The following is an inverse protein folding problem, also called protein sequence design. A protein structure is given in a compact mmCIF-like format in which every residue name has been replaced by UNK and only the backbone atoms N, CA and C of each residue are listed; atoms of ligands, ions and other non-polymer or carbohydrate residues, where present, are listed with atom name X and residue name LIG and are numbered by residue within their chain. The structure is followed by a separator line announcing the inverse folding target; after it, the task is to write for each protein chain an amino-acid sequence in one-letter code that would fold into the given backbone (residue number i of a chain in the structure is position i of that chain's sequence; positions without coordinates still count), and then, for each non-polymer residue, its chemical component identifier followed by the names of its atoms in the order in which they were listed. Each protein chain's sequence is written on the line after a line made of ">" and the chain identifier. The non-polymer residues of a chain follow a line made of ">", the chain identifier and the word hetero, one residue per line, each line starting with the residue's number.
data_IF_131137104477
#
_entry.id   IF_131137104477
#
_cell.length_a   1.000
_cell.length_b   1.000
_cell.length_c   1.000
_cell.angle_alpha   90.00
_cell.angle_beta   90.00
_cell.angle_gamma   90.00
#
_symmetry.space_group_name_H-M   'P 1'
#
loop_
_entity.id
_entity.type
_entity.pdbx_description
1 polymer ?
#
# COMPACT_ATOMS: atom_id res chain seq x y z
N UNK A 1 -6.59 -4.79 -15.95
CA UNK A 1 -7.05 -3.30 -15.00
C UNK A 1 -7.20 -2.42 -15.15
N UNK A 2 -8.89 -2.47 -14.75
CA UNK A 2 -9.60 -0.98 -14.92
C UNK A 2 -8.97 0.33 -14.85
N UNK A 3 -9.08 0.96 -15.91
CA UNK A 3 -8.38 2.32 -16.24
C UNK A 3 -9.02 3.08 -15.45
N UNK A 4 -8.35 4.24 -14.62
CA UNK A 4 -9.15 5.39 -14.17
C UNK A 4 -9.52 6.28 -15.36
N UNK A 5 -10.55 6.18 -14.61
CA UNK A 5 -11.50 7.60 -15.36
C UNK A 5 -11.04 8.85 -15.99
N UNK A 6 -10.93 9.45 -16.53
CA UNK A 6 -10.32 10.82 -17.01
C UNK A 6 -10.50 12.23 -15.63
N UNK A 7 -11.41 11.88 -15.25
CA UNK A 7 -12.10 12.60 -14.20
C UNK A 7 -10.93 12.67 -12.94
N UNK A 8 -10.73 11.21 -12.64
CA UNK A 8 -10.07 10.78 -11.12
C UNK A 8 -8.44 11.40 -11.50
N UNK A 9 -8.19 11.00 -12.70
CA UNK A 9 -6.64 11.43 -13.41
C UNK A 9 -6.85 13.11 -13.57
N UNK A 10 -7.53 13.81 -13.71
CA UNK A 10 -7.92 15.30 -13.36
C UNK A 10 -7.50 16.01 -11.94
N UNK A 11 -8.49 15.14 -11.36
CA UNK A 11 -8.31 15.62 -9.60
C UNK A 11 -6.70 14.93 -9.15
N UNK A 12 -6.51 14.08 -9.60
CA UNK A 12 -5.06 13.39 -9.00
C UNK A 12 -3.68 14.58 -9.49
N UNK A 13 -3.98 15.48 -10.95
CA UNK A 13 -3.24 16.18 -11.40
C UNK A 13 -3.52 17.33 -11.16
N UNK A 14 -4.33 17.50 -10.31
CA UNK A 14 -4.75 19.00 -9.73
C UNK A 14 -4.19 18.58 -8.15
N UNK A 15 -4.02 17.83 -7.38
CA UNK A 15 -3.31 17.39 -6.59
C UNK A 15 -2.19 17.63 -6.19
N UNK A 16 -1.33 17.26 -7.41
CA UNK A 16 0.16 17.39 -7.84
C UNK A 16 0.32 18.74 -7.99
N UNK A 17 -0.44 19.89 -7.84
CA UNK A 17 0.02 21.49 -8.17
C UNK A 17 -0.71 22.10 -7.68
N UNK A 18 -1.05 21.49 -6.24
CA UNK A 18 -1.34 22.52 -5.35
C UNK A 18 -0.51 21.94 -3.95
N UNK A 19 0.25 23.23 -3.61
CA UNK A 19 0.65 22.84 -2.48
C UNK A 19 -0.08 22.82 -1.19
N UNK A 20 -0.89 21.94 -0.84
CA UNK A 20 -1.55 21.56 0.09
C UNK A 20 -0.66 21.35 1.62
N UNK A 21 -0.37 22.79 2.11
CA UNK A 21 0.20 22.81 3.32
C UNK A 21 -0.58 22.03 4.60
N UNK A 22 -0.47 20.46 4.94
CA UNK A 22 -1.16 19.76 6.00
C UNK A 22 -0.66 20.78 7.46
N UNK A 23 -0.91 21.12 8.41
CA UNK A 23 -0.70 20.96 9.61
C UNK A 23 -0.90 20.32 9.97
N UNK A 24 0.27 20.36 11.34
CA UNK A 24 0.96 19.06 12.45
C UNK A 24 -0.08 18.25 13.18
N UNK A 25 -1.30 19.26 13.60
CA UNK A 25 -2.37 18.54 13.99
C UNK A 25 -3.71 17.84 12.78
N UNK A 26 -3.37 18.06 12.09
CA UNK A 26 -4.48 17.79 11.09
C UNK A 26 -4.28 15.53 11.48
N UNK A 27 -5.88 15.59 11.50
CA UNK A 27 -5.43 14.03 12.04
C UNK A 27 -6.31 13.56 10.78
N UNK A 28 -6.11 12.34 10.53
CA UNK A 28 -6.46 11.16 9.62
C UNK A 28 -8.35 10.65 9.99
N UNK A 29 -8.72 10.51 8.81
CA UNK A 29 -10.31 10.17 8.89
C UNK A 29 -10.22 9.24 7.75
N UNK A 30 -10.42 7.66 7.51
CA UNK A 30 -10.61 6.51 6.63
C UNK A 30 -12.11 6.06 6.29
N UNK A 31 -11.79 6.02 5.19
CA UNK A 31 -13.33 5.63 4.65
C UNK A 31 -13.04 3.57 3.92
N UNK A 32 -13.71 2.85 4.12
CA UNK A 32 -13.62 1.76 3.14
C UNK A 32 -15.08 0.75 3.60
N UNK A 33 -15.36 -0.14 2.31
CA UNK A 33 -16.02 -1.01 2.91
C UNK A 33 -16.05 -2.23 2.80
N UNK A 34 -17.04 -2.57 3.89
CA UNK A 34 -17.00 -4.44 4.15
C UNK A 34 -17.82 -5.03 3.56
N UNK A 35 -17.51 -6.91 3.89
CA UNK A 35 -18.74 -7.29 3.17
C UNK A 35 -20.16 -7.66 4.25
N UNK A 36 -20.25 -7.35 5.49
CA UNK A 36 -20.67 -7.62 6.46
C UNK A 36 -22.05 -6.41 6.90
N UNK A 37 -22.99 -6.59 6.80
CA UNK A 37 -24.16 -6.21 7.13
C UNK A 37 -24.14 -5.82 8.81
N UNK A 38 -25.10 -4.90 9.41
CA UNK A 38 -25.07 -4.51 10.55
C UNK A 38 -25.82 -6.01 11.31
N UNK A 39 -26.48 -6.43 10.94
CA UNK A 39 -27.10 -7.82 11.59
C UNK A 39 -26.11 -8.63 11.91
N UNK A 40 -25.31 -9.04 10.99
CA UNK A 40 -23.79 -9.50 11.09
C UNK A 40 -22.99 -9.24 12.04
N UNK A 41 -22.34 -7.97 11.79
CA UNK A 41 -21.80 -7.73 12.91
C UNK A 41 -22.27 -7.66 14.43
N UNK A 42 -23.18 -8.17 14.52
CA UNK A 42 -24.68 -8.18 15.62
C UNK A 42 -24.05 -9.51 16.49
N UNK A 43 -24.43 -9.94 15.26
CA UNK A 43 -24.41 -11.46 15.13
C UNK A 43 -22.82 -12.60 15.70
N UNK A 44 -21.70 -11.68 15.13
CA UNK A 44 -20.47 -11.71 15.39
C UNK A 44 -19.86 -11.30 16.99
N UNK A 45 -20.60 -10.61 17.16
CA UNK A 45 -20.71 -9.91 19.05
C UNK A 45 -21.09 -10.56 19.67
N UNK A 46 -22.44 -10.62 19.65
CA UNK A 46 -23.53 -11.86 20.47
C UNK A 46 -22.86 -13.26 20.82
N UNK A 47 -22.12 -14.19 19.81
CA UNK A 47 -21.22 -14.86 19.77
C UNK A 47 -19.90 -15.39 20.33
N UNK A 48 -18.81 -13.90 20.39
CA UNK A 48 -17.68 -14.09 20.88
C UNK A 48 -17.88 -12.91 22.46
N UNK A 49 -18.54 -12.91 22.35
CA UNK A 49 -19.18 -12.38 24.40
C UNK A 49 -18.85 -13.75 24.93
N UNK A 50 -17.97 -13.07 26.09
CA UNK A 50 -17.42 -13.89 26.95
C UNK A 50 -15.99 -15.16 26.82
N UNK A 51 -16.03 -14.84 25.26
CA UNK A 51 -15.04 -15.46 25.15
C UNK A 51 -13.58 -15.10 24.68
N UNK A 52 -14.08 -13.76 23.66
CA UNK A 52 -13.25 -12.78 23.23
C UNK A 52 -13.46 -11.51 24.59
N UNK A 53 -14.25 -11.22 24.63
CA UNK A 53 -14.75 -10.11 25.19
C UNK A 53 -15.77 -9.77 26.05
N UNK A 54 -16.40 -8.89 26.95
CA UNK A 54 -17.93 -9.12 27.49
C UNK A 54 -18.31 -7.99 27.33
N UNK A 55 -19.70 -8.26 27.07
CA UNK A 55 -20.31 -7.10 26.39
C UNK A 55 -21.49 -6.96 27.51
N UNK A 56 -21.66 -6.06 27.88
CA UNK A 56 -22.89 -5.46 29.33
C UNK A 56 -23.55 -4.45 28.59
N UNK A 57 -24.74 -4.67 28.30
CA UNK A 57 -26.05 -4.06 27.92
C UNK A 57 -25.80 -3.17 29.27
N UNK A 58 -26.20 -1.34 28.33
CA UNK A 58 -26.34 -0.57 29.94
C UNK A 58 -28.38 0.23 29.35
N UNK A 59 -28.06 0.16 28.26
CA UNK A 59 -30.01 0.85 27.63
C UNK A 59 -30.37 -0.12 26.14
N UNK A 60 -31.29 0.05 25.66
CA UNK A 60 -31.98 -0.34 24.64
C UNK A 60 -30.67 -0.69 23.43
N UNK A 61 -30.04 0.51 23.45
CA UNK A 61 -29.25 0.59 22.06
C UNK A 61 -27.78 1.33 22.47
N UNK A 62 -27.53 1.22 23.86
CA UNK A 62 -25.94 1.55 24.50
C UNK A 62 -25.42 0.04 24.96
N UNK A 63 -23.97 -0.10 24.89
CA UNK A 63 -23.45 -1.77 25.41
C UNK A 63 -22.24 -0.77 25.66
N UNK A 64 -21.37 -1.46 26.67
CA UNK A 64 -20.02 -1.56 26.73
C UNK A 64 -19.41 -2.73 26.40
N UNK A 65 -18.25 -2.89 25.75
CA UNK A 65 -17.24 -4.03 25.51
C UNK A 65 -16.18 -3.61 26.57
N UNK A 66 -15.60 -4.65 27.04
CA UNK A 66 -14.83 -4.86 28.03
C UNK A 66 -13.79 -6.25 27.44
N UNK A 67 -12.41 -5.95 27.42
CA UNK A 67 -11.16 -6.53 27.41
C UNK A 67 -11.12 -7.15 28.34
N UNK A 68 -11.49 -8.68 28.41
CA UNK A 68 -10.99 -8.93 29.94
C UNK A 68 -9.36 -9.24 30.05
N UNK A 69 -8.44 -8.70 29.28
CA UNK A 69 -7.20 -8.67 29.28
C UNK A 69 -6.74 -7.47 30.33
N UNK A 70 -7.51 -6.55 30.45
CA UNK A 70 -7.43 -5.59 30.44
C UNK A 70 -8.60 -4.76 31.76
N UNK A 71 -9.11 -5.16 32.27
CA UNK A 71 -10.21 -5.47 33.40
C UNK A 71 -9.64 -4.33 34.70
N UNK A 72 -8.82 -4.34 34.61
CA UNK A 72 -7.88 -3.15 35.91
C UNK A 72 -7.39 -1.97 36.09
N UNK A 73 -7.24 -0.83 34.60
CA UNK A 73 -6.80 -0.23 34.55
C UNK A 73 -7.75 1.00 33.41
N UNK A 74 -9.04 1.23 33.91
CA UNK A 74 -9.60 2.47 33.06
C UNK A 74 -9.43 2.56 31.56
N UNK A 75 -9.26 1.65 30.86
CA UNK A 75 -8.62 1.40 29.49
C UNK A 75 -8.78 0.08 28.76
N UNK A 76 -9.79 -1.21 29.23
CA UNK A 76 -9.92 -1.97 28.56
C UNK A 76 -11.82 -1.90 27.92
N UNK A 77 -12.43 -0.52 28.16
CA UNK A 77 -13.59 -0.51 27.83
C UNK A 77 -13.83 0.46 26.63
N UNK A 78 -14.89 -0.01 25.54
CA UNK A 78 -14.97 0.34 24.71
C UNK A 78 -17.20 0.64 24.69
N UNK A 79 -16.96 2.02 24.51
CA UNK A 79 -18.95 2.17 23.48
C UNK A 79 -19.09 1.84 22.66
N UNK A 80 -20.17 1.21 22.64
CA UNK A 80 -21.15 0.65 21.80
C UNK A 80 -22.46 1.05 21.31
N UNK A 81 -22.95 1.51 20.33
CA UNK A 81 -24.39 2.30 20.20
C UNK A 81 -24.40 1.62 18.60
N UNK A 82 -25.93 0.89 19.26
CA UNK A 82 -26.20 -0.04 17.92
C UNK A 82 -27.77 0.70 17.40
N UNK A 83 -27.99 0.80 16.48
CA UNK A 83 -29.26 1.15 15.92
C UNK A 83 -29.86 0.04 14.78
N UNK A 84 -30.95 0.42 14.33
CA UNK A 84 -31.45 -0.35 13.18
C UNK A 84 -30.18 -0.82 11.87
N UNK A 85 -29.83 0.03 11.45
CA UNK A 85 -28.93 0.39 10.06
C UNK A 85 -27.51 0.78 10.20
N UNK A 86 -27.02 1.00 11.65
CA UNK A 86 -25.89 1.63 12.39
C UNK A 86 -25.28 1.26 13.27
N UNK A 87 -24.07 1.52 13.62
CA UNK A 87 -23.20 0.88 14.53
C UNK A 87 -22.27 2.14 14.91
N UNK A 88 -22.08 2.22 15.91
CA UNK A 88 -20.79 3.03 15.90
C UNK A 88 -19.78 2.36 17.60
N UNK A 89 -18.62 1.84 17.11
CA UNK A 89 -17.78 1.72 18.23
C UNK A 89 -16.89 3.20 18.63
N UNK A 90 -16.62 3.44 20.06
CA UNK A 90 -15.44 4.29 20.61
C UNK A 90 -14.81 3.60 21.69
N UNK A 91 -13.71 3.42 21.33
CA UNK A 91 -12.64 2.92 22.57
C UNK A 91 -12.17 3.66 23.68
N UNK A 92 -11.71 2.79 24.73
CA UNK A 92 -10.91 3.80 25.84
C UNK A 92 -9.88 3.91 25.47
N UNK A 93 -9.15 4.68 26.06
CA UNK A 93 -7.67 5.35 26.30
C UNK A 93 -6.83 5.54 24.86
N UNK A 94 -7.94 5.81 23.65
CA UNK A 94 -7.30 6.26 22.58
C UNK A 94 -8.66 6.49 21.49
N UNK A 95 -9.24 7.70 21.63
CA UNK A 95 -9.93 7.72 20.92
C UNK A 95 -10.33 8.09 19.46
N UNK A 96 -10.53 6.81 19.24
CA UNK A 96 -11.11 6.00 18.22
C UNK A 96 -12.16 5.79 17.78
N UNK A 97 -12.73 6.55 16.84
CA UNK A 97 -14.08 5.85 16.42
C UNK A 97 -14.36 5.18 14.98
N UNK A 98 -14.99 4.12 15.30
CA UNK A 98 -15.65 4.09 14.13
C UNK A 98 -16.99 3.92 14.16
N UNK A 99 -17.78 4.49 12.61
CA UNK A 99 -19.21 4.29 12.51
C UNK A 99 -19.32 3.52 11.47
N UNK A 100 -20.32 2.63 11.17
CA UNK A 100 -20.75 1.77 10.48
C UNK A 100 -22.01 1.75 9.76
N UNK A 101 -22.63 1.96 8.84
CA UNK A 101 -23.63 2.00 8.41
C UNK A 101 -23.79 0.82 6.53
N UNK A 102 -25.22 0.57 6.76
CA UNK A 102 -25.30 -0.91 5.85
C UNK A 102 -25.30 0.44 4.64
N UNK A 103 -24.93 -0.78 3.36
CA UNK A 103 -24.81 0.11 2.08
C UNK A 103 -26.17 -0.55 1.14
N UNK A 104 -26.64 0.15 0.66
CA UNK A 104 -27.79 -0.40 0.21
C UNK A 104 -27.91 -1.63 -0.92
N UNK A 105 -26.67 -1.34 -1.44
CA UNK A 105 -26.01 -2.73 -1.91
C UNK A 105 -25.61 -4.22 -1.62
N UNK A 106 -25.51 -3.90 -0.05
CA UNK A 106 -25.37 -5.07 0.93
C UNK A 106 -23.67 -4.74 1.28
N UNK A 107 -23.35 -5.55 2.48
CA UNK A 107 -22.40 -4.96 3.34
C UNK A 107 -22.17 -3.59 4.24
N UNK A 108 -21.49 -2.91 4.42
CA UNK A 108 -21.73 -1.66 5.32
C UNK A 108 -20.76 -0.85 4.94
N UNK A 109 -20.60 0.43 4.99
CA UNK A 109 -19.16 1.87 4.66
C UNK A 109 -18.80 1.96 6.37
N UNK A 110 -17.87 1.70 6.41
CA UNK A 110 -16.74 2.12 7.67
C UNK A 110 -16.68 3.15 7.67
N UNK A 111 -16.45 4.39 8.77
CA UNK A 111 -15.32 5.34 8.89
C UNK A 111 -14.55 5.19 9.98
N UNK A 112 -13.54 5.49 10.07
CA UNK A 112 -12.28 5.05 10.68
C UNK A 112 -11.78 6.79 11.47
N UNK A 113 -12.13 7.18 12.36
CA UNK A 113 -11.33 7.93 12.51
C UNK A 113 -9.65 7.95 14.01
N UNK A 114 -8.64 8.22 13.86
CA UNK A 114 -7.54 7.79 14.19
C UNK A 114 -6.80 7.45 13.51
N UNK A 115 -5.17 7.08 13.91
CA UNK A 115 -4.19 6.99 13.08
C UNK A 115 -4.45 5.05 12.24
N UNK A 116 -3.57 5.63 11.08
CA UNK A 116 -3.61 4.22 10.07
C UNK A 116 -3.18 2.71 10.83
N UNK A 117 -2.15 2.77 11.98
CA UNK A 117 -1.57 1.56 12.12
C UNK A 117 -2.66 1.05 13.33
N UNK A 118 -4.24 1.33 13.47
CA UNK A 118 -5.04 1.08 14.25
C UNK A 118 -6.14 0.79 13.39
N UNK A 119 -6.05 1.02 12.53
CA UNK A 119 -7.38 0.47 11.43
C UNK A 119 -7.14 -1.15 11.37
N UNK A 120 -8.43 -1.43 12.04
CA UNK A 120 -9.15 -3.00 12.19
C UNK A 120 -8.16 -3.37 13.12
N UNK A 121 -7.28 -3.09 14.18
CA UNK A 121 -6.38 -3.79 15.00
C UNK A 121 -6.36 -3.73 16.34
N UNK A 122 -8.08 -4.13 16.40
CA UNK A 122 -8.48 -3.60 18.45
C UNK A 122 -9.18 -5.07 18.25
N UNK A 123 -9.04 -5.65 19.48
CA UNK A 123 -9.70 -7.08 19.76
C UNK A 123 -11.52 -6.77 19.81
N UNK A 124 -11.68 -5.46 20.25
CA UNK A 124 -12.85 -5.07 20.80
C UNK A 124 -13.84 -4.73 19.41
N UNK A 125 -13.70 -4.85 18.34
CA UNK A 125 -14.64 -4.72 17.24
C UNK A 125 -14.71 -6.29 17.05
N UNK A 126 -16.20 -6.01 16.29
CA UNK A 126 -16.66 -7.18 15.63
C UNK A 126 -15.52 -7.49 14.52
N UNK A 127 -15.99 -9.01 13.54
CA UNK A 127 -14.63 -9.16 12.60
C UNK A 127 -15.34 -8.61 10.97
N UNK A 128 -14.72 -7.66 10.42
CA UNK A 128 -14.93 -6.66 9.79
C UNK A 128 -14.32 -7.54 8.00
N UNK A 129 -14.60 -7.33 7.23
CA UNK A 129 -13.85 -8.23 5.76
C UNK A 129 -13.83 -6.97 5.02
N UNK A 130 -12.75 -6.60 4.78
CA UNK A 130 -12.51 -5.46 3.66
C UNK A 130 -13.17 -6.01 2.73
N UNK A 131 -13.69 -4.95 1.83
CA UNK A 131 -13.71 -5.08 0.25
C UNK A 131 -12.33 -4.32 -0.50
N UNK A 132 -11.57 -4.69 -1.18
CA UNK A 132 -10.69 -4.11 -2.24
C UNK A 132 -10.91 -3.42 -2.68
N UNK A 133 -9.82 -2.20 -2.92
CA UNK A 133 -9.92 -1.19 -3.66
C UNK A 133 -10.99 -0.22 -3.25
N UNK A 134 -11.43 -0.04 -1.92
CA UNK A 134 -12.29 0.83 -0.90
C UNK A 134 -12.01 1.99 -0.09
N UNK A 135 -11.00 1.36 0.29
CA UNK A 135 -10.25 2.58 0.75
C UNK A 135 -9.83 3.85 0.15
N UNK A 136 -9.87 5.00 1.09
CA UNK A 136 -9.87 5.97 0.72
C UNK A 136 -9.42 7.08 2.04
N UNK A 137 -9.27 8.03 2.29
CA UNK A 137 -8.94 8.88 3.82
C UNK A 137 -8.77 10.43 3.41
N UNK A 138 -9.21 10.95 4.30
CA UNK A 138 -9.03 12.16 4.56
C UNK A 138 -8.35 12.93 5.74
N UNK A 139 -7.94 13.92 5.93
CA UNK A 139 -6.99 14.91 6.68
C UNK A 139 -8.24 16.08 6.78
N UNK A 140 -8.72 16.20 8.32
CA UNK A 140 -8.99 16.70 9.14
C UNK A 140 -8.44 17.93 10.20
N UNK A 141 -9.36 18.63 10.69
CA UNK A 141 -7.99 19.63 11.65
C UNK A 141 -8.09 19.21 12.84
N UNK A 142 -7.56 18.44 13.89
CA UNK A 142 -7.63 18.13 14.97
C UNK A 142 -8.24 18.55 16.44
N UNK A 143 -8.46 20.15 15.92
CA UNK A 143 -9.25 21.15 17.34
C UNK A 143 -10.31 20.85 16.39
N UNK A 144 -10.71 21.88 15.76
CA UNK A 144 -12.33 22.10 14.50
C UNK A 144 -12.68 20.87 14.01
N UNK A 145 -12.35 19.95 14.19
CA UNK A 145 -12.83 18.68 13.30
C UNK A 145 -13.13 18.87 11.69
N UNK A 146 -13.10 20.36 11.28
CA UNK A 146 -12.75 20.77 9.74
C UNK A 146 -12.20 19.82 8.83
N UNK A 147 -12.73 19.59 7.36
CA UNK A 147 -12.40 19.04 6.35
C UNK A 147 -11.10 19.86 5.79
N UNK A 148 -9.58 19.66 5.96
CA UNK A 148 -8.56 20.26 5.20
C UNK A 148 -8.39 19.48 3.69
N UNK A 149 -9.06 18.29 3.23
CA UNK A 149 -8.98 17.47 2.29
C UNK A 149 -10.31 17.09 2.08
N UNK A 150 -10.68 16.56 0.76
CA UNK A 150 -11.91 15.53 0.39
C UNK A 150 -10.79 14.50 0.99
N UNK A 151 -12.10 13.42 0.74
CA UNK A 151 -11.40 11.88 0.60
C UNK A 151 -10.57 11.75 -0.67
N UNK A 152 -9.67 11.69 -0.66
CA UNK A 152 -8.57 10.81 -1.60
C UNK A 152 -8.54 9.62 -1.64
N UNK A 153 -7.81 8.84 -2.67
CA UNK A 153 -7.50 7.41 -2.85
C UNK A 153 -6.23 6.86 -2.06
N UNK A 154 -6.32 5.95 -1.18
CA UNK A 154 -4.93 5.64 0.11
C UNK A 154 -3.71 6.16 -0.97
N UNK A 155 -3.19 5.94 -2.21
CA UNK A 155 -2.18 6.28 -2.88
C UNK A 155 -1.81 7.56 -2.44
N UNK A 156 -3.05 8.55 -3.10
CA UNK A 156 -2.75 10.17 -3.13
C UNK A 156 -2.81 10.81 -1.57
N UNK A 157 -3.76 9.79 -0.74
CA UNK A 157 -3.29 10.16 0.98
C UNK A 157 -1.44 10.24 1.15
N UNK A 158 -1.54 9.05 0.67
CA UNK A 158 0.09 8.41 1.26
C UNK A 158 1.23 9.41 0.81
N UNK A 159 0.90 9.91 -0.19
CA UNK A 159 1.82 11.11 -0.61
C UNK A 159 2.27 12.50 0.20
N UNK A 160 0.96 13.16 0.30
CA UNK A 160 -0.13 13.79 1.65
C UNK A 160 0.71 13.93 3.09
N UNK A 161 0.76 12.61 3.55
CA UNK A 161 1.06 12.34 4.87
C UNK A 161 2.28 12.18 5.18
N UNK A 162 2.79 12.10 3.84
CA UNK A 162 4.57 11.66 3.60
C UNK A 162 5.00 13.01 3.69
N UNK A 163 4.27 14.04 3.16
CA UNK A 163 4.82 15.29 3.70
C UNK A 163 4.70 15.98 4.98
N UNK A 164 3.39 15.44 5.13
CA UNK A 164 3.08 16.39 6.94
C UNK A 164 3.61 15.57 7.52
N UNK A 165 4.60 14.11 7.25
CA UNK A 165 5.64 13.56 8.32
C UNK A 165 6.46 14.00 8.21
N UNK A 166 6.98 15.17 6.88
CA UNK A 166 8.51 15.76 7.35
C UNK A 166 8.71 16.45 8.69
N UNK A 167 7.56 17.37 9.02
CA UNK A 167 7.39 18.10 9.92
C UNK A 167 7.46 17.71 11.16
N UNK A 168 8.60 18.15 11.87
CA UNK A 168 9.11 17.90 13.29
C UNK A 168 7.84 18.36 14.67
N UNK A 169 7.15 17.30 14.85
CA UNK A 169 7.06 17.60 16.72
C UNK A 169 7.56 18.60 17.60
N UNK A 170 7.06 19.01 18.35
CA UNK A 170 7.70 20.05 19.77
C UNK A 170 8.69 19.24 20.39
N UNK A 171 8.89 17.66 20.13
CA UNK A 171 9.81 16.77 20.70
C UNK A 171 11.12 16.43 20.05
N UNK A 172 11.03 17.02 19.05
CA UNK A 172 12.33 16.90 17.82
C UNK A 172 11.73 15.92 16.88
N UNK A 173 11.37 14.83 16.99
CA UNK A 173 10.61 14.01 16.48
C UNK A 173 10.05 14.00 14.62
N UNK A 174 10.79 13.77 13.84
CA UNK A 174 9.73 13.57 12.69
C UNK A 174 9.16 12.01 12.49
N UNK A 175 7.86 11.65 11.24
CA UNK A 175 6.93 10.76 11.33
C UNK A 175 6.37 10.34 12.36
N UNK A 176 5.88 9.16 12.07
CA UNK A 176 4.84 8.30 12.93
C UNK A 176 5.61 7.02 13.43
N UNK A 177 6.45 7.07 14.66
CA UNK A 177 7.20 5.95 14.35
C UNK A 177 6.43 4.59 15.13
N UNK A 178 4.95 4.78 14.91
CA UNK A 178 4.13 3.45 15.37
C UNK A 178 4.08 2.66 13.70
N UNK A 179 4.40 3.88 12.83
CA UNK A 179 3.56 2.58 11.38
C UNK A 179 4.50 1.27 10.97
N UNK A 180 5.46 0.99 12.02
CA UNK A 180 6.76 0.17 11.81
C UNK A 180 6.03 -1.08 12.37
N UNK A 181 5.03 -0.96 12.43
CA UNK A 181 4.12 -2.25 13.43
C UNK A 181 2.78 -2.22 12.71
N UNK A 182 2.60 -1.75 11.25
CA UNK A 182 1.36 -1.66 10.11
C UNK A 182 0.98 -2.73 9.25
N UNK A 183 2.06 -3.64 9.52
CA UNK A 183 1.89 -4.27 8.62
C UNK A 183 1.13 -5.56 8.27
N UNK A 184 0.58 -5.71 9.39
CA UNK A 184 -0.49 -6.67 10.04
C UNK A 184 -1.95 -5.81 9.65
N UNK A 185 -1.59 -4.63 9.92
CA UNK A 185 -3.00 -3.96 9.48
C UNK A 185 -2.75 -3.98 7.65
N UNK A 186 -1.61 -3.61 7.14
CA UNK A 186 -1.44 -3.99 5.50
C UNK A 186 -2.26 -4.84 5.03
N UNK A 187 -2.03 -6.37 5.48
CA UNK A 187 -2.10 -7.23 5.51
C UNK A 187 -3.58 -7.39 5.20
N UNK A 188 -4.16 -7.05 6.23
CA UNK A 188 -5.75 -7.11 6.67
C UNK A 188 -6.66 -6.10 4.88
N UNK A 189 -5.69 -5.06 4.69
CA UNK A 189 -6.17 -4.64 3.38
C UNK A 189 -5.64 -4.47 1.96
N UNK A 190 -5.45 -6.10 2.04
CA UNK A 190 -4.90 -6.36 0.62
C UNK A 190 -3.50 -5.67 0.24
N UNK A 191 -2.66 -5.12 1.55
CA UNK A 191 -1.70 -4.69 0.93
C UNK A 191 -1.58 -3.27 0.17
N UNK A 192 -2.50 -2.60 -0.03
CA UNK A 192 -3.11 -1.26 -0.43
C UNK A 192 -2.41 -0.11 0.46
N UNK A 193 -2.33 -0.24 1.34
CA UNK A 193 -1.47 0.95 2.01
C UNK A 193 -0.54 0.47 1.64
N UNK A 194 0.16 1.38 1.11
CA UNK A 194 1.64 1.94 0.24
C UNK A 194 2.84 2.41 1.30
N UNK A 195 2.17 3.29 1.98
CA UNK A 195 2.76 3.62 3.27
C UNK A 195 3.28 2.83 4.56
N UNK A 196 2.32 1.84 4.90
CA UNK A 196 3.04 1.00 5.41
C UNK A 196 3.90 -0.12 5.69
N UNK A 197 4.37 -0.59 6.14
CA UNK A 197 5.48 -1.55 5.84
C UNK A 197 4.61 -2.92 5.39
N UNK A 198 5.28 -4.02 4.34
CA UNK A 198 4.88 -5.55 4.43
C UNK A 198 5.50 -5.86 5.41
N UNK A 199 4.76 -7.23 5.83
CA UNK A 199 5.68 -8.34 6.76
C UNK A 199 7.30 -8.27 6.25
N UNK A 200 8.55 -8.39 6.97
CA UNK A 200 9.42 -8.48 6.77
C UNK A 200 9.74 -9.69 6.03
N UNK A 201 9.05 -10.73 6.06
CA UNK A 201 8.82 -11.97 5.21
C UNK A 201 8.51 -12.01 3.47
N UNK A 202 7.66 -10.97 3.58
CA UNK A 202 6.79 -10.60 2.18
C UNK A 202 8.00 -9.29 1.72
N UNK A 203 8.22 -8.80 2.05
CA UNK A 203 9.61 -8.03 1.86
C UNK A 203 10.96 -8.80 1.33
N UNK A 204 11.44 -9.92 1.98
CA UNK A 204 12.33 -10.61 1.90
C UNK A 204 12.16 -11.40 0.35
N UNK A 205 10.91 -12.08 0.12
CA UNK A 205 10.57 -12.17 -0.69
C UNK A 205 10.31 -11.26 -1.93
N UNK A 206 10.21 -10.45 -2.11
CA UNK A 206 10.56 -9.27 -2.44
C UNK A 206 11.42 -9.05 -3.71
N UNK A 207 12.41 -9.16 -2.27
CA UNK A 207 13.72 -8.70 -3.26
C UNK A 207 14.24 -9.82 -3.07
N UNK A 208 13.80 -11.38 -3.00
CA UNK A 208 14.70 -12.15 -3.19
C UNK A 208 14.15 -12.24 -5.33
N UNK A 209 13.14 -12.24 -5.34
CA UNK A 209 12.01 -12.48 -7.14
C UNK A 209 13.02 -11.21 -7.60
N UNK A 210 13.35 -9.97 -6.92
CA UNK A 210 13.70 -8.91 -7.72
C UNK A 210 14.84 -8.98 -8.09
N UNK A 211 15.57 -9.98 -6.64
CA UNK A 211 17.28 -10.90 -7.68
C UNK A 211 17.31 -11.45 -8.77
N UNK A 212 16.45 -12.76 -8.50
CA UNK A 212 16.19 -13.41 -9.31
C UNK A 212 16.18 -12.72 -10.57
N UNK A 213 15.13 -11.87 -10.75
CA UNK A 213 14.84 -11.49 -12.09
C UNK A 213 15.81 -11.02 -12.46
N UNK A 214 16.87 -9.83 -12.00
CA UNK A 214 17.93 -9.33 -12.48
C UNK A 214 19.01 -10.28 -12.63
N UNK A 215 18.78 -11.62 -11.86
CA UNK A 215 20.12 -12.52 -12.27
C UNK A 215 19.84 -13.12 -13.34
N UNK A 216 18.63 -13.50 -14.05
CA UNK A 216 18.01 -13.97 -15.42
C UNK A 216 18.10 -12.82 -16.25
N UNK A 217 18.02 -11.38 -16.19
CA UNK A 217 18.17 -10.24 -17.17
C UNK A 217 20.20 -10.52 -17.22
N UNK A 218 20.76 -10.53 -16.47
CA UNK A 218 22.39 -10.31 -16.38
C UNK A 218 22.76 -11.52 -17.25
N UNK A 219 22.21 -12.67 -17.05
CA UNK A 219 22.66 -13.88 -17.98
C UNK A 219 22.76 -14.03 -19.26
N UNK A 220 21.14 -13.33 -19.61
CA UNK A 220 21.27 -13.52 -20.91
C UNK A 220 21.42 -12.51 -21.65
N UNK A 221 22.19 -11.10 -21.08
CA UNK A 221 22.99 -9.84 -21.78
C UNK A 221 24.42 -10.76 -21.89
N UNK A 222 24.70 -11.40 -20.87
CA UNK A 222 25.93 -11.78 -21.03
C UNK A 222 25.95 -13.19 -22.37
N UNK A 223 25.03 -13.89 -22.28
CA UNK A 223 24.86 -14.51 -23.32
C UNK A 223 24.92 -14.08 -24.87
N UNK A 224 24.39 -13.00 -25.10
CA UNK A 224 24.26 -12.11 -25.98
C UNK A 224 25.70 -11.49 -26.20
N UNK A 225 26.48 -10.97 -25.32
CA UNK A 225 27.46 -10.59 -25.35
C UNK A 225 28.64 -11.55 -25.85
N UNK A 226 28.43 -12.53 -25.43
CA UNK A 226 29.35 -14.16 -25.88
C UNK A 226 29.35 -14.58 -27.18
N UNK A 227 27.85 -14.03 -27.94
CA UNK A 227 27.49 -14.32 -29.46
C UNK A 227 27.77 -14.09 -29.95
N UNK A 228 28.08 -12.59 -29.84
CA UNK A 228 28.19 -11.15 -30.77
C UNK A 228 29.70 -11.50 -30.92
N UNK A 229 30.62 -11.57 -29.85
CA UNK A 229 31.84 -11.61 -29.50
C UNK A 229 32.51 -12.87 -30.27
N UNK A 230 31.91 -14.25 -30.47
CA UNK A 230 31.78 -15.34 -31.51
C UNK A 230 31.46 -14.94 -32.72
N UNK A 231 30.37 -14.16 -33.53
CA UNK A 231 30.41 -13.76 -34.15
C UNK A 231 31.43 -12.99 -34.73
N UNK A 232 31.86 -12.10 -34.19
CA UNK A 232 32.84 -10.97 -34.47
C UNK A 232 34.13 -11.92 -34.97
N UNK A 233 34.71 -12.47 -34.03
CA UNK A 233 35.85 -13.65 -34.48
C UNK A 233 36.03 -14.52 -35.63
N UNK A 234 34.22 -15.10 -35.59
CA UNK A 234 34.46 -15.42 -37.06
C UNK A 234 34.43 -14.86 -38.51
N UNK A 235 33.68 -13.57 -38.52
CA UNK A 235 34.02 -12.72 -39.44
C UNK A 235 35.43 -12.18 -39.47
N UNK A 236 36.34 -12.14 -38.73
CA UNK A 236 37.53 -11.56 -39.06
C UNK A 236 38.31 -12.88 -39.44
N UNK A 237 38.27 -14.35 -38.98
CA UNK A 237 38.58 -15.49 -39.53
C UNK A 237 38.68 -15.95 -40.81
N UNK A 238 37.05 -15.41 -40.78
CA UNK A 238 36.55 -15.46 -42.43
C UNK A 238 37.20 -14.45 -43.15
N UNK A 239 37.88 -13.36 -42.81
CA UNK A 239 38.87 -12.38 -43.72
C UNK A 239 40.39 -12.76 -44.08
N UNK A 240 40.85 -13.64 -42.99
CA UNK A 240 42.37 -14.02 -43.14
C UNK A 240 42.92 -15.05 -44.23
N UNK A 241 41.47 -15.97 -44.56
CA UNK A 241 42.29 -17.52 -45.67
C UNK A 241 42.00 -17.32 -46.77
N UNK A 242 42.11 -17.90 -47.70
CA UNK A 242 43.76 -17.23 -48.00
C UNK A 242 43.70 -16.62 -50.10
N UNK A 243 44.40 -15.54 -49.78
CA UNK A 243 45.46 -14.71 -50.82
C UNK A 243 46.17 -16.20 -51.10
N UNK A 244 45.99 -17.40 -51.49
CA UNK A 244 47.22 -18.06 -52.49
C UNK A 244 46.58 -18.46 -53.47
N UNK A 245 46.41 -17.75 -54.69
CA UNK A 245 46.66 -18.24 -56.01
C UNK A 245 46.54 -16.82 -57.12
N UNK A 246 48.11 -16.45 -57.35
CA UNK A 246 48.49 -15.83 -58.43
C UNK A 246 49.91 -15.57 -58.31
N UNK A 247 50.72 -16.42 -58.39
CA UNK A 247 51.95 -16.49 -58.47
C UNK A 247 52.77 -17.20 -59.42
N UNK A 248 52.22 -17.19 -60.97
CA UNK A 248 52.59 -17.90 -61.95
C UNK A 248 51.91 -17.74 -63.87
N UNK A 249 52.58 -16.28 -63.50
CA UNK A 249 52.70 -15.87 -65.00
C UNK A 249 53.45 -14.47 -65.07
N UNK A 250 55.13 -14.35 -64.79
CA UNK A 250 56.00 -13.20 -65.62
C UNK A 250 56.87 -14.07 -66.10
N UNK A 251 56.82 -14.12 -67.15
CA UNK A 251 57.77 -14.71 -68.22
C UNK A 251 57.73 -13.79 -69.56
N UNK A 252 59.00 -13.21 -70.25
CA UNK A 252 58.86 -13.11 -71.62
C UNK A 252 57.79 -11.75 -72.46
N UNK A 253 58.34 -10.31 -71.98
CA UNK A 253 58.81 -9.44 -73.23
C UNK A 253 59.52 -8.19 -73.09
N UNK A 254 61.11 -8.85 -73.31
CA UNK A 254 61.97 -8.06 -73.26
C UNK A 254 62.34 -8.37 -75.07
N UNK A 255 62.40 -7.91 -76.13
CA UNK A 255 62.73 -7.41 -77.04
C UNK A 255 62.20 -6.83 -77.95
N UNK A 256 62.37 -5.33 -78.44
CA UNK A 256 62.64 -4.59 -79.21
C UNK A 256 62.83 -3.10 -79.05
N UNK A 257 63.74 -2.66 -79.23
CA UNK A 257 64.39 -1.44 -78.95
C UNK A 257 65.16 -1.79 -80.89
N UNK A 258 63.75 -0.94 -81.48
CA UNK A 258 64.56 -0.64 -83.39
C UNK A 258 63.89 0.98 -83.00
N UNK A 259 64.93 1.66 -83.31
CA UNK A 259 65.40 2.60 -84.08
C UNK A 259 64.27 4.34 -83.76
#
# INVERSE_FOLDING_TARGET
>A
MPKLNSQEIEKNKNLENTEISLPRNAHSVFQFDIEENIADLKRDMENRNGADFKIAKTSPHNYEIIDPDFEYSSGGTASLHLEKNSMTVETALSGFKYSIAENPKGGSSVTFEGPANALLNQNLLPKMSYVPKTLKAKFIDGETGKDLTDYLDIHSYGLLRAEKNKKVNDWGEKGNNQDKYGYNVNAKFNNEIDFLPLSDRIQEKANTDVKETIDIALHKVRDMLDKKSAAALDNIAAQETPKKQTAANVKNTSKDLER
#
